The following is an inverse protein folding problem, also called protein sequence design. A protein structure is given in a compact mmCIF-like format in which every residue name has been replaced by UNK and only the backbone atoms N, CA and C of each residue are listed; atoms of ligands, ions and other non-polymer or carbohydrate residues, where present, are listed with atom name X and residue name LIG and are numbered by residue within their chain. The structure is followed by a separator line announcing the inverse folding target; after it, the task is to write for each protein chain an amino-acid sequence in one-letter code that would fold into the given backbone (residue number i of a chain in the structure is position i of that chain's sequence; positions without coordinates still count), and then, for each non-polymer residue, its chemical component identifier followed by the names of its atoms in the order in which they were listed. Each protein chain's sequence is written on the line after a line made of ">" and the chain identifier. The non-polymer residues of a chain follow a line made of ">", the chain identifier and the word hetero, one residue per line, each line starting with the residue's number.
data_IF_623409321657
#
_entry.id   IF_623409321657
#
_cell.length_a   1.000
_cell.length_b   1.000
_cell.length_c   1.000
_cell.angle_alpha   90.00
_cell.angle_beta   90.00
_cell.angle_gamma   90.00
#
_symmetry.space_group_name_H-M   'P 1'
#
loop_
_entity.id
_entity.type
_entity.pdbx_description
1 polymer ?
#
# COMPACT_ATOMS: atom_id res chain seq x y z
N UNK A 1 -8.11 -8.96 10.86
CA UNK A 1 -8.83 -8.34 9.88
C UNK A 1 -7.65 -6.94 10.31
N UNK A 2 -8.45 -6.38 10.66
CA UNK A 2 -7.89 -4.81 10.79
C UNK A 2 -6.47 -5.05 10.42
N UNK A 3 -5.87 -5.74 11.63
CA UNK A 3 -4.11 -5.75 11.76
C UNK A 3 -3.52 -6.21 9.92
N UNK A 4 -4.00 -7.45 9.72
CA UNK A 4 -3.39 -7.73 8.07
C UNK A 4 -3.53 -6.18 7.41
N UNK A 5 -4.79 -5.64 6.90
CA UNK A 5 -4.74 -4.10 6.54
C UNK A 5 -3.78 -3.36 6.73
N UNK A 6 -3.56 -3.28 7.82
CA UNK A 6 -2.79 -2.38 8.62
C UNK A 6 -1.30 -2.31 7.94
N UNK A 7 -0.93 -3.31 7.98
CA UNK A 7 0.66 -4.10 7.84
C UNK A 7 0.67 -4.47 6.41
N UNK A 8 -0.42 -5.15 5.51
CA UNK A 8 -0.45 -3.84 3.84
C UNK A 8 -0.12 -2.88 4.35
N UNK A 9 -0.92 -2.20 4.26
CA UNK A 9 -0.95 -0.32 4.37
C UNK A 9 0.57 -0.19 4.78
N UNK A 10 1.24 -0.76 5.66
CA UNK A 10 3.02 -0.12 6.14
C UNK A 10 3.69 -0.90 5.23
N UNK A 11 3.38 -2.14 4.60
CA UNK A 11 4.35 -2.47 3.61
C UNK A 11 4.24 -1.76 2.22
N UNK A 12 3.06 -1.27 2.19
CA UNK A 12 3.05 -0.31 0.31
C UNK A 12 3.67 0.88 0.64
N UNK A 13 3.73 1.62 2.26
CA UNK A 13 4.08 2.78 2.66
C UNK A 13 5.38 2.41 2.01
N UNK A 14 6.41 1.31 2.76
CA UNK A 14 7.61 1.51 2.90
C UNK A 14 8.07 1.26 1.72
N UNK A 15 7.49 0.26 0.95
CA UNK A 15 7.79 0.11 -0.82
C UNK A 15 8.19 1.26 -1.63
N UNK A 16 6.82 2.14 -1.16
CA UNK A 16 6.65 3.85 -2.06
C UNK A 16 7.88 4.47 -1.73
N UNK A 17 8.66 4.40 -0.04
CA UNK A 17 9.37 5.24 0.16
C UNK A 17 10.91 4.56 -0.55
N UNK A 18 10.87 3.74 -0.59
CA UNK A 18 11.85 2.79 -1.62
C UNK A 18 12.09 3.26 -3.18
N UNK A 19 11.30 4.23 -3.87
CA UNK A 19 10.93 4.43 -5.13
C UNK A 19 10.37 3.61 -5.76
N UNK A 20 9.81 2.58 -5.15
CA UNK A 20 9.13 1.59 -5.92
C UNK A 20 7.71 2.04 -6.91
N UNK A 21 7.24 1.35 -8.00
CA UNK A 21 6.24 1.91 -8.72
C UNK A 21 4.85 1.33 -8.27
N UNK A 22 3.91 1.95 -8.13
CA UNK A 22 2.18 1.08 -7.60
C UNK A 22 1.80 -0.35 -8.70
N UNK A 23 2.56 0.19 -9.95
CA UNK A 23 2.51 -1.19 -10.88
C UNK A 23 3.03 -2.16 -10.22
N UNK A 24 4.44 -1.79 -10.10
CA UNK A 24 5.21 -3.47 -9.69
C UNK A 24 4.64 -3.61 -8.36
N UNK A 25 3.96 -2.88 -7.48
CA UNK A 25 3.63 -3.40 -5.71
C UNK A 25 2.63 -4.31 -6.11
N UNK A 26 1.64 -3.32 -6.90
CA UNK A 26 -0.01 -4.37 -7.92
C UNK A 26 0.72 -5.70 -8.37
N UNK A 27 1.45 -6.06 -9.07
CA UNK A 27 2.42 -7.16 -9.85
C UNK A 27 2.56 -7.92 -8.38
N UNK A 28 3.54 -7.57 -7.85
CA UNK A 28 3.96 -8.27 -6.71
C UNK A 28 3.30 -9.06 -5.91
N UNK A 29 2.35 -8.12 -5.43
CA UNK A 29 1.05 -8.52 -4.50
C UNK A 29 -0.06 -9.21 -5.11
N UNK A 30 -0.33 -9.49 -6.48
CA UNK A 30 -1.10 -9.79 -7.24
C UNK A 30 -2.66 -9.15 -6.97
N UNK A 31 -2.64 -8.03 -6.59
CA UNK A 31 -3.42 -6.84 -6.36
C UNK A 31 -3.90 -5.98 -7.60
N UNK A 32 -4.91 -5.87 -7.77
CA UNK A 32 -5.46 -4.58 -8.96
C UNK A 32 -4.89 -3.18 -8.48
N UNK A 33 -4.15 -2.47 -9.75
CA UNK A 33 -3.26 -1.25 -9.56
C UNK A 33 -4.45 -0.67 -8.49
N UNK A 34 -5.83 -0.86 -9.15
CA UNK A 34 -7.03 0.38 -8.19
C UNK A 34 -6.90 -0.07 -7.15
N UNK A 35 -6.74 -1.09 -6.52
CA UNK A 35 -6.81 -1.89 -4.94
C UNK A 35 -5.45 -0.87 -4.32
N UNK A 36 -4.51 -1.23 -4.92
CA UNK A 36 -3.35 -0.93 -4.36
C UNK A 36 -3.25 0.69 -3.95
N UNK A 37 -3.37 1.78 -5.14
CA UNK A 37 -3.65 3.39 -5.29
C UNK A 37 -4.79 3.43 -4.09
N UNK A 38 -5.91 2.64 -4.45
CA UNK A 38 -7.05 3.21 -2.84
C UNK A 38 -6.09 2.89 -1.09
N UNK A 39 -5.22 1.65 -1.19
CA UNK A 39 -4.75 0.86 -0.36
C UNK A 39 -3.67 2.44 0.37
N UNK A 40 -2.94 2.74 -0.43
CA UNK A 40 -1.76 3.71 -0.29
C UNK A 40 -2.42 5.16 0.21
N UNK A 41 -3.41 5.52 -0.73
CA UNK A 41 -4.39 6.77 0.10
C UNK A 41 -4.77 6.23 1.11
N UNK A 42 -5.76 5.31 1.50
CA UNK A 42 -5.86 5.35 3.24
C UNK A 42 -4.67 4.98 4.43
N UNK A 43 -3.76 4.47 4.17
CA UNK A 43 -1.99 4.01 4.50
C UNK A 43 -1.81 5.76 4.89
N UNK A 44 -1.80 6.52 3.66
CA UNK A 44 -1.09 7.80 4.17
C UNK A 44 -1.97 8.89 4.85
N UNK A 45 -3.03 8.77 5.42
CA UNK A 45 -4.28 9.11 5.26
C UNK A 45 -4.23 8.70 7.33
N UNK A 46 -3.66 7.35 7.77
CA UNK A 46 -3.69 6.88 8.94
C UNK A 46 -2.27 7.13 9.10
N UNK A 47 -1.55 7.66 8.20
CA UNK A 47 0.02 7.89 8.83
C UNK A 47 -0.02 9.12 9.34
N UNK A 48 -0.80 10.14 9.11
CA UNK A 48 -1.12 11.14 9.17
C UNK A 48 -1.93 11.43 10.54
N UNK A 49 -2.29 10.71 10.68
CA UNK A 49 -3.27 10.87 12.62
C UNK A 49 -3.23 10.22 13.45
#
# INVERSE_FOLDING_TARGET
>A
RAQQIAETWATLLARRELGESLQAIAEDLQMPYETVKTYVKKARKAALE
#
